data_IF_401190552409
#
_entry.id   IF_401190552409
#
_cell.length_a   1.000
_cell.length_b   1.000
_cell.length_c   1.000
_cell.angle_alpha   90.00
_cell.angle_beta   90.00
_cell.angle_gamma   90.00
#
_symmetry.space_group_name_H-M   'P 1'
#
loop_
_entity.id
_entity.type
_entity.pdbx_description
1 polymer ?
#
# COMPACT_ATOMS: atom_id res chain seq x y z
N UNK A 1 -11.01 -2.75 10.84
CA UNK A 1 -11.22 -2.10 9.22
C UNK A 1 -10.39 -3.92 9.30
N UNK A 2 -10.77 -4.01 7.52
CA UNK A 2 -10.93 -5.81 6.96
C UNK A 2 -9.55 -6.35 7.17
N UNK A 3 -8.12 -5.30 7.15
CA UNK A 3 -6.80 -5.73 6.82
C UNK A 3 -6.36 -5.85 8.71
N UNK A 4 -6.93 -5.17 9.47
CA UNK A 4 -6.90 -5.61 10.61
C UNK A 4 -8.02 -6.64 11.33
N UNK A 5 -8.72 -7.36 10.70
CA UNK A 5 -9.44 -8.99 11.38
C UNK A 5 -8.74 -9.87 10.23
N UNK A 6 -7.93 -9.48 9.42
CA UNK A 6 -7.29 -10.76 8.75
C UNK A 6 -5.84 -10.99 9.54
N UNK A 7 -5.38 -9.79 10.10
CA UNK A 7 -4.07 -10.11 10.59
C UNK A 7 -4.52 -10.68 12.23
N UNK A 8 -5.16 -10.35 12.43
CA UNK A 8 -5.99 -10.71 13.98
C UNK A 8 -5.83 -12.51 13.56
N UNK A 9 -6.87 -12.37 12.61
CA UNK A 9 -7.11 -14.39 12.22
C UNK A 9 -5.61 -14.41 11.76
N UNK A 10 -4.60 -14.24 11.71
CA UNK A 10 -3.33 -14.38 11.20
C UNK A 10 -3.42 -14.94 9.54
N UNK A 11 -4.20 -14.32 9.04
CA UNK A 11 -3.97 -14.39 7.60
C UNK A 11 -3.39 -12.50 7.11
N UNK A 12 -1.93 -13.27 6.98
CA UNK A 12 -1.24 -11.99 6.95
C UNK A 12 -0.71 -11.37 5.62
N UNK A 13 -0.71 -12.72 4.45
CA UNK A 13 -0.72 -11.80 3.00
C UNK A 13 -1.81 -11.28 2.35
N UNK A 14 -3.00 -11.72 3.28
CA UNK A 14 -4.39 -11.19 2.30
C UNK A 14 -4.32 -9.46 3.08
N UNK A 15 -4.20 -9.47 4.80
CA UNK A 15 -3.63 -8.31 5.52
C UNK A 15 -3.20 -7.50 4.89
N UNK A 16 -2.19 -7.52 4.08
CA UNK A 16 -1.16 -6.82 3.96
C UNK A 16 -1.41 -6.28 2.10
N UNK A 17 -2.48 -7.34 1.72
CA UNK A 17 -2.83 -7.12 0.45
C UNK A 17 -3.88 -5.88 0.31
N UNK A 18 -4.72 -6.25 1.17
CA UNK A 18 -5.96 -5.35 1.62
C UNK A 18 -5.29 -3.73 2.27
N UNK A 19 -4.60 -3.92 2.68
CA UNK A 19 -2.99 -2.98 3.44
C UNK A 19 -3.21 -1.70 2.17
N UNK A 20 -2.41 -2.37 1.27
CA UNK A 20 -2.01 -2.11 -0.01
C UNK A 20 -3.24 -1.84 -0.80
N UNK A 21 -4.32 -2.34 -1.00
CA UNK A 21 -5.85 -1.45 -1.56
C UNK A 21 -5.90 -0.23 -0.91
N UNK A 22 -6.14 0.12 0.76
CA UNK A 22 -6.40 1.49 1.04
C UNK A 22 -5.09 2.05 0.98
N UNK A 23 -4.14 1.98 0.25
CA UNK A 23 -3.28 3.07 0.17
C UNK A 23 -3.29 3.38 -1.31
N UNK A 24 -3.53 2.75 -2.32
CA UNK A 24 -4.44 2.67 -3.47
C UNK A 24 -5.33 3.55 -3.92
N UNK A 25 -6.43 3.60 -3.28
CA UNK A 25 -7.09 4.21 -2.88
C UNK A 25 -6.78 5.84 -2.61
N UNK A 26 -6.20 5.88 -1.71
CA UNK A 26 -6.17 7.41 -1.21
C UNK A 26 -5.23 7.65 -1.88
N UNK A 27 -4.28 7.25 -2.37
CA UNK A 27 -3.15 7.72 -3.81
C UNK A 27 -4.12 7.99 -4.54
N UNK A 28 -4.90 7.52 -5.46
CA UNK A 28 -5.73 7.94 -6.28
C UNK A 28 -6.96 9.51 -5.89
N UNK A 29 -7.15 9.27 -4.79
CA UNK A 29 -7.73 10.35 -3.93
C UNK A 29 -7.21 11.80 -4.30
N UNK A 30 -5.69 11.34 -4.13
CA UNK A 30 -5.08 12.59 -4.33
C UNK A 30 -4.65 13.02 -5.41
N UNK A 31 -4.41 11.72 -6.18
CA UNK A 31 -3.92 12.47 -7.91
C UNK A 31 -4.76 13.33 -8.12
N UNK A 32 -6.20 12.87 -8.12
CA UNK A 32 -7.99 13.39 -8.45
C UNK A 32 -7.54 15.16 -7.72
N UNK A 33 -7.57 15.15 -6.30
CA UNK A 33 -7.18 16.81 -6.27
C UNK A 33 -6.57 17.31 -6.56
N UNK A 34 -4.96 16.38 -6.76
CA UNK A 34 -3.96 17.27 -7.18
C UNK A 34 -4.14 17.80 -8.81
N UNK A 35 -4.42 16.90 -9.61
CA UNK A 35 -4.76 17.17 -10.99
C UNK A 35 -5.97 17.59 -11.14
N UNK A 36 -6.90 17.72 -10.96
CA UNK A 36 -8.41 17.48 -11.20
C UNK A 36 -8.81 16.72 -12.65
N UNK A 37 -8.21 15.58 -12.74
CA UNK A 37 -8.53 14.79 -13.83
C UNK A 37 -8.59 13.41 -13.05
N UNK A 38 -9.03 12.57 -14.11
CA UNK A 38 -9.18 11.22 -13.36
C UNK A 38 -7.77 10.41 -12.93
N UNK A 39 -7.89 9.49 -11.76
CA UNK A 39 -6.54 9.19 -11.70
C UNK A 39 -6.22 7.43 -12.87
N UNK A 40 -5.12 7.73 -13.15
CA UNK A 40 -4.51 6.82 -14.19
C UNK A 40 -5.03 5.08 -13.82
N UNK A 41 -5.36 4.18 -14.74
CA UNK A 41 -5.73 2.93 -14.02
C UNK A 41 -4.32 2.21 -14.16
N UNK A 42 -3.96 2.09 -12.54
CA UNK A 42 -2.51 1.62 -12.13
C UNK A 42 -3.69 0.79 -11.01
N UNK A 43 -2.09 0.18 -10.38
CA UNK A 43 -2.02 0.31 -8.94
C UNK A 43 -0.84 0.22 -8.46
N UNK A 44 -0.03 0.59 -9.53
CA UNK A 44 1.75 0.82 -9.21
C UNK A 44 1.14 2.07 -8.35
N UNK A 45 1.75 2.03 -7.22
CA UNK A 45 1.55 2.47 -5.63
C UNK A 45 2.76 4.07 -6.35
N UNK A 46 4.11 3.61 -6.39
CA UNK A 46 5.19 4.54 -6.68
C UNK A 46 4.19 5.67 -8.48
N UNK A 47 3.93 4.92 -9.12
CA UNK A 47 3.31 5.51 -10.43
C UNK A 47 2.41 6.65 -10.10
N UNK A 48 1.33 6.60 -9.15
CA UNK A 48 0.31 7.45 -8.51
C UNK A 48 1.09 8.54 -7.77
N UNK A 49 2.56 7.98 -6.87
CA UNK A 49 2.51 8.84 -6.01
C UNK A 49 3.79 10.06 -6.86
N UNK A 50 4.14 9.30 -8.08
CA UNK A 50 4.82 10.59 -8.95
C UNK A 50 3.86 11.95 -9.55
N UNK A 51 2.63 11.75 -9.40
CA UNK A 51 1.35 12.35 -9.81
C UNK A 51 1.51 13.50 -8.91
N UNK A 52 1.67 12.83 -7.79
CA UNK A 52 0.73 14.07 -6.82
C UNK A 52 2.22 15.64 -6.53
N UNK A 53 1.17 16.89 -6.53
CA UNK A 53 2.18 17.70 -6.67
C UNK A 53 2.89 18.10 -5.12
N UNK A 54 2.85 17.65 -4.47
CA UNK A 54 2.95 17.76 -3.49
C UNK A 54 4.31 16.87 -2.87
N UNK A 55 5.61 17.35 -3.05
CA UNK A 55 7.19 16.77 -2.56
C UNK A 55 6.29 14.87 -1.47
N UNK A 56 6.71 14.02 -1.91
CA UNK A 56 6.43 12.76 -0.42
C UNK A 56 7.65 12.41 -0.73
N UNK A 57 7.88 12.29 0.92
CA UNK A 57 9.57 12.22 0.97
C UNK A 57 10.00 10.67 0.73
N UNK A 58 11.18 10.76 0.27
CA UNK A 58 12.13 9.54 -0.11
C UNK A 58 11.55 8.54 0.36
N UNK A 59 11.66 8.65 1.71
CA UNK A 59 11.24 7.28 2.94
C UNK A 59 9.74 6.89 2.62
N UNK A 60 9.23 7.54 2.65
CA UNK A 60 7.87 7.22 2.09
C UNK A 60 7.47 6.03 0.48
N UNK A 61 8.42 7.08 -0.46
CA UNK A 61 8.18 6.48 -1.83
C UNK A 61 9.03 5.37 -2.11
N UNK A 62 10.06 4.78 -1.25
CA UNK A 62 10.61 3.75 -0.93
C UNK A 62 9.64 2.65 -0.35
N UNK A 63 9.16 3.04 0.89
CA UNK A 63 7.98 2.19 1.36
C UNK A 63 7.26 1.88 0.26
N UNK A 64 6.77 2.98 -0.58
CA UNK A 64 5.71 2.56 -1.38
C UNK A 64 5.95 1.64 -2.66
N UNK A 65 7.31 1.57 -2.91
CA UNK A 65 7.78 0.86 -3.79
C UNK A 65 7.83 -0.80 -3.27
N UNK A 66 8.05 -1.00 -1.66
CA UNK A 66 8.48 -2.00 -1.40
C UNK A 66 6.96 -2.91 -1.62
N UNK A 67 5.93 -1.77 -0.83
CA UNK A 67 4.65 -2.60 -0.92
C UNK A 67 4.07 -3.22 -2.14
N UNK A 68 4.56 -2.93 -3.02
CA UNK A 68 4.45 -3.67 -4.12
C UNK A 68 4.17 -5.05 -5.06
N UNK A 69 5.79 -5.39 -3.64
CA UNK A 69 5.48 -6.96 -3.69
C UNK A 69 4.07 -7.46 -3.10
N UNK A 70 3.27 -6.96 -2.22
CA UNK A 70 1.76 -7.38 -1.74
C UNK A 70 1.09 -7.72 -2.77
N UNK A 71 0.90 -6.79 -3.74
CA UNK A 71 -0.05 -6.91 -4.63
C UNK A 71 0.42 -8.26 -5.90
N UNK A 72 1.76 -7.51 -5.96
CA UNK A 72 2.25 -9.51 -7.12
C UNK A 72 2.10 -10.56 -6.93
N UNK A 73 2.68 -10.85 -5.82
CA UNK A 73 2.72 -11.74 -5.02
C UNK A 73 1.31 -12.81 -4.99
N UNK A 74 0.21 -11.62 -4.38
CA UNK A 74 -1.14 -12.02 -4.10
C UNK A 74 -1.69 -12.65 -5.00
N UNK A 75 -1.02 -11.60 -6.52
CA UNK A 75 -2.28 -12.43 -7.98
C UNK A 75 -1.61 -13.06 -8.85
N UNK A 76 -0.20 -13.56 -8.30
CA UNK A 76 0.43 -14.47 -9.35
C UNK A 76 0.79 -16.30 -8.45
N UNK A 77 0.48 -17.33 -8.96
CA UNK A 77 -0.16 -18.68 -7.61
C UNK A 77 1.53 -18.84 -7.49
N UNK A 78 2.58 -18.90 -8.67
CA UNK A 78 3.69 -19.54 -8.38
C UNK A 78 4.43 -18.39 -7.27
N UNK A 79 4.12 -17.06 -7.21
CA UNK A 79 4.82 -16.10 -6.17
C UNK A 79 3.96 -16.13 -4.99
N UNK A 80 2.74 -16.64 -4.86
CA UNK A 80 1.94 -16.82 -3.54
C UNK A 80 2.54 -17.26 -2.66
N UNK A 81 3.01 -18.32 -3.11
CA UNK A 81 3.65 -19.84 -2.11
C UNK A 81 4.92 -19.38 -1.61
N UNK A 82 6.10 -18.60 -2.01
CA UNK A 82 7.21 -18.06 -1.45
C UNK A 82 6.66 -16.36 -0.61
N UNK A 83 5.38 -15.81 -0.93
CA UNK A 83 4.92 -14.67 -0.33
C UNK A 83 4.54 -15.49 0.97
N UNK A 84 3.65 -16.31 1.44
CA UNK A 84 3.06 -17.49 2.20
C UNK A 84 4.22 -17.22 3.33
N UNK A 85 5.74 -18.22 2.65
CA UNK A 85 6.68 -18.55 3.57
C UNK A 85 7.18 -17.11 4.02
N UNK A 86 7.55 -16.15 3.82
CA UNK A 86 8.25 -15.36 4.03
C UNK A 86 6.90 -14.24 4.70
N UNK A 87 5.74 -14.53 4.92
CA UNK A 87 4.91 -13.66 5.50
C UNK A 87 4.72 -14.18 7.24
N UNK A 88 5.96 -14.31 7.90
CA UNK A 88 5.86 -14.86 9.09
C UNK A 88 5.33 -13.21 10.46
N UNK A 89 4.80 -13.80 11.11
CA UNK A 89 4.58 -12.69 12.19
C UNK A 89 5.38 -11.64 12.23
N UNK A 90 6.41 -11.84 11.89
CA UNK A 90 7.39 -10.70 12.29
C UNK A 90 7.43 -9.91 11.06
N UNK A 91 7.65 -10.44 9.96
CA UNK A 91 7.83 -9.44 8.81
C UNK A 91 6.39 -8.86 8.61
N UNK A 92 4.98 -9.64 8.66
CA UNK A 92 3.37 -9.19 8.80
C UNK A 92 3.81 -7.74 9.34
N UNK A 93 3.88 -7.61 10.90
CA UNK A 93 4.19 -6.64 11.85
C UNK A 93 4.83 -5.82 11.52
N UNK A 94 6.11 -5.47 11.25
CA UNK A 94 6.54 -4.85 10.49
C UNK A 94 5.81 -3.61 9.23
N UNK A 95 5.65 -5.08 7.94
CA UNK A 95 5.08 -4.14 6.96
C UNK A 95 3.41 -3.81 7.53
N UNK A 96 2.60 -4.00 8.52
CA UNK A 96 1.72 -3.25 8.71
C UNK A 96 1.96 -1.71 9.37
N UNK A 97 3.16 -2.01 10.07
CA UNK A 97 3.48 -0.54 10.88
C UNK A 97 3.82 0.28 9.81
N UNK A 98 4.26 -0.04 8.69
CA UNK A 98 4.62 0.54 7.59
C UNK A 98 3.64 1.03 6.76
N UNK A 99 2.88 0.35 6.37
CA UNK A 99 1.67 0.39 5.95
C UNK A 99 0.77 1.87 6.49
N UNK A 100 0.43 1.66 7.66
CA UNK A 100 0.20 2.26 8.73
C UNK A 100 0.50 3.85 8.70
N UNK A 101 2.36 3.60 8.72
CA UNK A 101 2.53 5.05 8.60
C UNK A 101 2.33 5.95 7.70
N UNK A 102 2.34 5.27 6.25
CA UNK A 102 2.33 5.78 4.85
C UNK A 102 1.12 6.09 5.06
N UNK A 103 -0.01 5.49 5.01
CA UNK A 103 -1.67 5.68 5.49
C UNK A 103 -2.02 7.09 6.32
N UNK A 104 -0.95 7.22 7.18
CA UNK A 104 -1.52 8.64 8.14
C UNK A 104 -0.94 9.82 7.31
N UNK A 105 0.15 9.44 6.80
CA UNK A 105 0.76 10.11 5.80
C UNK A 105 0.08 11.17 4.75
N UNK A 106 -0.42 9.98 4.34
CA UNK A 106 -1.56 10.23 2.99
C UNK A 106 -2.60 11.03 3.51
N UNK A 107 -3.49 10.48 4.55
CA UNK A 107 -4.13 10.80 4.84
C UNK A 107 -4.18 12.83 5.51
N UNK A 108 -2.87 12.91 5.82
CA UNK A 108 -2.94 14.55 6.37
C UNK A 108 -2.92 15.17 5.23
N UNK A 109 -2.23 14.84 4.58
CA UNK A 109 -2.10 15.05 2.94
C UNK A 109 -3.33 15.64 2.48
N UNK A 110 -4.25 14.71 2.45
CA UNK A 110 -5.73 14.42 1.97
C UNK A 110 -6.29 15.61 2.27
N UNK A 111 -6.39 15.90 3.55
CA UNK A 111 -7.21 16.60 4.02
C UNK A 111 -6.71 17.95 4.57
N UNK A 112 -5.10 18.48 3.88
CA UNK A 112 -5.19 19.92 4.32
C UNK A 112 -5.55 20.50 2.60
#
# INVERSE_FOLDING_TARGET
>A
DVAKALYEKKKYPYALFIGHLALEKLLKALVVRTTRKHAPYTHSLPLLAGQIDTGIPQKIMKKLAAFMEFHFEARYPRQQTRFYEKCTKQFADRKMQDIREVYKWLKKKLSE
#
